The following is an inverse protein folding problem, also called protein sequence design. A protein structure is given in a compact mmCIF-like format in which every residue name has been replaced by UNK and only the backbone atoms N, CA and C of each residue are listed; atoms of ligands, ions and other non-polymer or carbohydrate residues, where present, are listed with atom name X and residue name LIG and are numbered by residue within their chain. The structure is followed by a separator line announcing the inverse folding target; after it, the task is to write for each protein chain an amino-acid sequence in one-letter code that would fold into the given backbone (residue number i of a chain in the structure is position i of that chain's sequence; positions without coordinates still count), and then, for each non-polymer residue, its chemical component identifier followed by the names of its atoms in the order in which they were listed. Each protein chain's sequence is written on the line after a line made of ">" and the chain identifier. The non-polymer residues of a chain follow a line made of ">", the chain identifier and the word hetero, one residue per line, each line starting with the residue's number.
data_IF_228759814255
#
_entry.id   IF_228759814255
#
_cell.length_a   1.000
_cell.length_b   1.000
_cell.length_c   1.000
_cell.angle_alpha   90.00
_cell.angle_beta   90.00
_cell.angle_gamma   90.00
#
_symmetry.space_group_name_H-M   'P 1'
#
loop_
_entity.id
_entity.type
_entity.pdbx_description
1 polymer ?
#
# COMPACT_ATOMS: atom_id res chain seq x y z
N UNK A 1 -4.55 -17.86 11.75
CA UNK A 1 -5.75 -18.04 11.78
C UNK A 1 -6.86 -17.34 10.17
N UNK A 2 -7.30 -17.82 9.46
CA UNK A 2 -8.75 -17.27 8.82
C UNK A 2 -9.90 -17.79 8.64
N UNK A 3 -10.97 -17.24 9.02
CA UNK A 3 -12.16 -17.22 9.41
C UNK A 3 -13.21 -16.96 7.88
N UNK A 4 -13.93 -17.77 7.35
CA UNK A 4 -14.85 -17.12 6.40
C UNK A 4 -16.27 -16.88 6.91
N UNK A 5 -17.38 -16.51 6.34
CA UNK A 5 -18.54 -16.32 6.13
C UNK A 5 -19.42 -16.39 5.23
N UNK A 6 -20.62 -16.97 6.07
CA UNK A 6 -22.03 -16.41 5.19
C UNK A 6 -23.15 -16.18 5.52
N UNK A 7 -24.00 -15.26 4.97
CA UNK A 7 -24.70 -14.48 5.39
C UNK A 7 -26.15 -15.55 4.97
N UNK A 8 -27.22 -16.17 5.88
CA UNK A 8 -28.00 -16.68 5.29
C UNK A 8 -28.95 -16.34 5.31
N UNK A 9 -29.69 -14.65 4.96
CA UNK A 9 -30.46 -13.97 5.37
C UNK A 9 -31.00 -13.47 6.40
N UNK A 10 -30.52 -14.45 7.56
CA UNK A 10 -31.14 -13.81 9.14
C UNK A 10 -30.00 -13.90 10.10
N UNK A 11 -29.04 -14.16 9.67
CA UNK A 11 -27.37 -14.08 10.48
C UNK A 11 -26.46 -14.66 9.80
N UNK A 12 -25.24 -13.86 10.56
CA UNK A 12 -23.87 -14.76 9.88
C UNK A 12 -23.67 -15.83 10.09
N UNK A 13 -23.44 -16.48 9.41
CA UNK A 13 -22.78 -18.18 10.10
C UNK A 13 -21.12 -18.55 9.70
N UNK A 14 -20.29 -19.03 10.36
CA UNK A 14 -19.05 -19.29 10.14
C UNK A 14 -18.94 -20.08 9.04
N UNK A 15 -18.41 -20.50 7.73
CA UNK A 15 -18.40 -21.42 7.07
C UNK A 15 -17.09 -22.34 7.05
N UNK A 16 -16.17 -21.46 7.22
CA UNK A 16 -14.76 -22.52 7.40
C UNK A 16 -13.83 -21.66 8.49
N UNK A 17 -13.63 -22.35 8.94
CA UNK A 17 -11.99 -21.64 9.95
C UNK A 17 -10.76 -22.77 9.68
N UNK A 18 -9.55 -21.81 8.87
CA UNK A 18 -8.56 -22.41 8.50
C UNK A 18 -7.46 -21.72 9.32
N UNK A 19 -6.73 -22.60 9.91
CA UNK A 19 -5.04 -22.38 10.61
C UNK A 19 -4.24 -22.87 9.87
N UNK A 20 -3.08 -21.77 9.76
CA UNK A 20 -2.00 -22.80 8.94
C UNK A 20 -0.45 -22.17 9.68
N UNK A 21 0.26 -23.48 9.17
CA UNK A 21 2.11 -23.39 9.56
C UNK A 21 2.18 -21.47 9.45
N UNK A 22 3.56 -21.98 9.58
CA UNK A 22 4.10 -19.82 8.97
C UNK A 22 4.22 -20.52 7.68
N UNK A 23 4.51 -21.23 6.76
CA UNK A 23 4.60 -21.64 5.68
C UNK A 23 3.42 -22.03 5.03
N UNK A 24 2.36 -21.82 5.62
CA UNK A 24 0.90 -22.03 4.77
C UNK A 24 0.33 -23.00 4.68
N UNK A 25 1.05 -24.09 4.98
CA UNK A 25 0.54 -25.78 5.32
C UNK A 25 -0.73 -25.44 6.08
N UNK A 26 -1.99 -25.53 5.79
CA UNK A 26 -3.24 -25.71 6.52
C UNK A 26 -2.67 -26.97 7.94
N UNK A 27 -3.26 -26.58 8.86
CA UNK A 27 -3.62 -27.50 10.01
C UNK A 27 -4.68 -28.40 9.43
N UNK A 28 -4.27 -30.08 10.09
CA UNK A 28 -5.38 -30.88 10.00
C UNK A 28 -5.83 -31.49 11.29
N UNK A 29 -7.22 -31.93 11.74
CA UNK A 29 -7.77 -32.82 12.65
C UNK A 29 -8.19 -31.63 13.39
N UNK A 30 -8.36 -30.72 13.33
CA UNK A 30 -9.72 -29.93 14.10
C UNK A 30 -10.24 -28.48 13.12
N UNK A 31 -11.78 -28.39 13.77
CA UNK A 31 -12.50 -26.88 12.80
C UNK A 31 -13.13 -27.83 11.39
N UNK A 32 -13.35 -28.87 11.62
CA UNK A 32 -13.71 -29.43 9.75
C UNK A 32 -15.37 -28.68 9.89
N UNK A 33 -15.39 -27.95 9.46
CA UNK A 33 -16.53 -27.21 8.71
C UNK A 33 -16.37 -27.65 7.45
N UNK A 34 -17.46 -28.31 6.82
CA UNK A 34 -17.57 -28.70 5.52
C UNK A 34 -17.09 -27.81 4.45
N UNK A 35 -17.16 -26.30 5.18
CA UNK A 35 -16.88 -25.02 4.35
C UNK A 35 -17.50 -25.06 3.04
N UNK A 36 -16.80 -24.30 1.82
CA UNK A 36 -17.29 -24.12 0.46
C UNK A 36 -16.08 -24.85 -0.61
N UNK A 37 -16.40 -26.40 -1.12
CA UNK A 37 -15.93 -27.01 -1.96
C UNK A 37 -14.81 -25.81 -3.32
N UNK A 38 -16.10 -25.09 -4.19
CA UNK A 38 -15.95 -24.35 -4.73
C UNK A 38 -14.75 -23.11 -4.52
N UNK A 39 -14.76 -23.02 -3.48
CA UNK A 39 -13.82 -21.73 -3.05
C UNK A 39 -12.20 -21.76 -2.41
N UNK A 40 -11.12 -22.32 -3.37
CA UNK A 40 -9.86 -22.38 -3.24
C UNK A 40 -8.77 -21.60 -3.29
N UNK A 41 -9.14 -20.30 -2.45
CA UNK A 41 -8.64 -19.71 -2.47
C UNK A 41 -8.03 -19.43 -0.82
N UNK A 42 -6.63 -19.96 -0.06
CA UNK A 42 -6.61 -19.94 1.05
C UNK A 42 -5.41 -19.58 1.81
N UNK A 43 -4.15 -19.18 1.74
CA UNK A 43 -3.19 -19.52 2.12
C UNK A 43 -2.13 -17.77 1.38
N UNK A 44 -1.96 -16.86 1.91
CA UNK A 44 -2.19 -15.51 1.45
C UNK A 44 -2.96 -15.46 0.28
N UNK A 45 -4.27 -15.65 0.41
CA UNK A 45 -5.32 -15.19 -0.71
C UNK A 45 -4.59 -16.05 -2.02
N UNK A 46 -4.32 -16.90 -2.17
CA UNK A 46 -3.65 -17.45 -3.30
C UNK A 46 -4.39 -18.85 -3.81
N UNK A 47 -5.04 -19.31 -4.80
CA UNK A 47 -5.30 -20.52 -5.39
C UNK A 47 -4.59 -21.99 -4.91
N UNK A 48 -5.19 -22.45 -3.83
CA UNK A 48 -4.89 -23.83 -3.80
C UNK A 48 -5.29 -24.65 -4.61
N UNK A 49 -4.25 -25.59 -5.20
CA UNK A 49 -4.63 -26.47 -6.47
C UNK A 49 -5.04 -27.84 -5.06
N UNK A 50 -6.26 -28.34 -5.42
CA UNK A 50 -6.70 -29.53 -4.83
C UNK A 50 -5.74 -31.00 -5.15
N UNK A 51 -5.38 -30.87 -6.65
CA UNK A 51 -4.85 -32.27 -7.02
C UNK A 51 -3.48 -32.21 -6.71
N UNK A 52 -3.06 -31.35 -6.22
CA UNK A 52 -1.16 -31.29 -5.63
C UNK A 52 -0.89 -30.67 -4.71
N UNK A 53 -1.97 -30.07 -4.05
CA UNK A 53 -2.10 -29.37 -2.57
C UNK A 53 -0.70 -28.06 -2.59
N UNK A 54 -0.39 -27.30 -3.81
CA UNK A 54 0.05 -26.30 -4.02
C UNK A 54 -0.79 -25.46 -4.61
N UNK A 55 -0.40 -23.94 -4.21
CA UNK A 55 -0.53 -22.81 -4.35
C UNK A 55 -0.04 -21.82 -5.42
N UNK A 56 -0.89 -21.59 -6.31
CA UNK A 56 -0.41 -20.75 -7.15
C UNK A 56 -0.46 -19.54 -7.41
N UNK A 57 1.07 -19.34 -7.23
CA UNK A 57 1.30 -17.55 -7.37
C UNK A 57 1.38 -17.36 -9.22
N UNK A 58 1.39 -16.27 -9.46
CA UNK A 58 1.35 -15.74 -10.81
C UNK A 58 2.24 -15.85 -11.79
N UNK A 59 3.42 -16.08 -11.02
CA UNK A 59 5.04 -16.69 -11.75
C UNK A 59 5.45 -17.99 -11.31
N UNK A 60 4.98 -18.61 -10.01
CA UNK A 60 5.40 -19.70 -9.61
C UNK A 60 4.35 -20.26 -9.20
N UNK A 61 4.58 -21.81 -8.85
CA UNK A 61 3.50 -22.93 -8.09
C UNK A 61 4.79 -22.99 -6.64
N UNK A 62 4.07 -22.41 -5.49
CA UNK A 62 4.46 -22.83 -4.10
C UNK A 62 4.08 -23.85 -3.30
N UNK A 63 5.10 -24.80 -2.62
CA UNK A 63 4.21 -25.60 -2.31
C UNK A 63 4.67 -25.71 -0.58
N UNK A 64 3.47 -25.13 -0.02
CA UNK A 64 3.70 -24.85 1.39
C UNK A 64 4.14 -25.93 2.27
N UNK A 65 3.80 -27.15 1.89
CA UNK A 65 5.10 -28.20 2.74
C UNK A 65 6.57 -27.95 2.95
N UNK A 66 7.15 -27.51 1.88
CA UNK A 66 8.68 -27.53 1.69
C UNK A 66 8.86 -26.09 2.27
N UNK A 67 7.72 -25.17 2.00
CA UNK A 67 8.20 -23.67 2.36
C UNK A 67 8.64 -23.50 1.25
N UNK A 68 8.50 -24.00 -0.22
CA UNK A 68 9.70 -23.21 -1.30
C UNK A 68 8.67 -23.11 -2.66
N UNK A 69 9.38 -22.38 -3.32
CA UNK A 69 8.74 -22.60 -4.86
C UNK A 69 9.05 -23.58 -5.71
N UNK A 70 8.36 -24.47 -6.68
CA UNK A 70 9.07 -25.63 -7.55
C UNK A 70 9.86 -24.53 -8.79
N UNK A 71 9.51 -23.33 -8.91
CA UNK A 71 9.84 -22.80 -10.17
C UNK A 71 11.04 -22.39 -9.90
N UNK A 72 12.02 -21.51 -10.48
CA UNK A 72 13.23 -20.64 -10.34
C UNK A 72 12.39 -19.13 -10.47
N UNK A 73 13.05 -17.77 -9.52
CA UNK A 73 12.99 -17.06 -9.44
C UNK A 73 13.04 -16.62 -10.31
N UNK A 74 12.39 -15.33 -11.07
CA UNK A 74 12.65 -14.88 -12.37
C UNK A 74 13.52 -14.07 -12.08
N UNK A 75 13.60 -12.92 -10.44
CA UNK A 75 14.82 -12.21 -9.98
C UNK A 75 16.29 -12.70 -9.61
N UNK A 76 15.73 -14.40 -9.92
CA UNK A 76 17.07 -15.12 -9.10
C UNK A 76 18.53 -14.00 -9.54
N UNK A 77 19.03 -13.62 -10.84
CA UNK A 77 19.89 -12.91 -10.72
C UNK A 77 20.47 -11.97 -9.46
N UNK A 78 19.32 -10.78 -9.83
CA UNK A 78 19.75 -9.89 -8.91
C UNK A 78 19.80 -10.10 -6.93
N UNK A 79 19.18 -11.49 -6.40
CA UNK A 79 19.38 -12.58 -5.44
C UNK A 79 20.14 -13.30 -5.36
N UNK A 80 21.15 -13.42 -5.85
CA UNK A 80 22.32 -14.51 -5.68
C UNK A 80 23.23 -14.64 -4.16
N UNK A 81 22.33 -14.04 -3.11
CA UNK A 81 22.69 -14.20 -2.17
C UNK A 81 21.63 -15.00 -1.49
N UNK A 82 20.59 -15.39 -1.95
CA UNK A 82 19.32 -15.82 -1.55
C UNK A 82 19.11 -17.23 -2.42
N UNK A 83 18.39 -18.15 -1.98
CA UNK A 83 17.93 -19.51 -2.69
C UNK A 83 16.85 -18.95 -3.52
N UNK A 84 17.40 -19.65 -4.89
CA UNK A 84 16.18 -19.15 -6.04
C UNK A 84 14.90 -19.55 -5.65
N UNK A 85 14.67 -20.63 -4.83
CA UNK A 85 13.59 -20.93 -5.02
C UNK A 85 12.70 -20.66 -3.37
N UNK A 86 13.10 -19.70 -2.73
CA UNK A 86 12.91 -18.62 -1.34
C UNK A 86 11.09 -18.19 -1.57
N UNK A 87 10.81 -19.16 -0.18
CA UNK A 87 9.43 -17.91 -0.27
C UNK A 87 9.39 -17.04 1.02
N UNK A 88 9.23 -15.76 0.37
CA UNK A 88 9.13 -14.82 1.19
C UNK A 88 10.59 -14.36 2.11
N UNK A 89 11.46 -14.66 1.59
CA UNK A 89 12.89 -14.47 2.20
C UNK A 89 13.02 -15.54 3.70
N UNK A 90 12.16 -16.23 3.96
CA UNK A 90 12.26 -16.77 4.92
C UNK A 90 11.69 -16.25 6.08
N UNK A 91 10.70 -15.22 5.76
CA UNK A 91 10.24 -13.78 6.23
C UNK A 91 8.89 -14.14 6.71
N UNK A 92 8.26 -15.70 6.81
CA UNK A 92 6.43 -16.05 6.70
C UNK A 92 5.77 -15.32 7.81
N UNK A 93 6.07 -15.15 9.28
CA UNK A 93 5.40 -14.41 10.02
C UNK A 93 5.37 -12.17 9.93
N UNK A 94 5.98 -12.32 9.10
CA UNK A 94 6.37 -10.73 9.07
C UNK A 94 6.11 -10.08 7.85
N UNK A 95 6.08 -10.53 6.66
CA UNK A 95 6.49 -10.56 4.95
C UNK A 95 5.22 -11.41 4.31
N UNK A 96 5.14 -10.88 3.64
CA UNK A 96 3.99 -11.06 2.32
C UNK A 96 4.96 -11.73 1.19
N UNK A 97 4.70 -12.88 0.89
CA UNK A 97 5.20 -13.48 -0.46
C UNK A 97 4.79 -12.50 -1.63
N UNK A 98 5.44 -11.57 -2.52
CA UNK A 98 4.62 -10.31 -3.19
C UNK A 98 4.86 -10.88 -4.51
N UNK A 99 4.73 -12.15 -4.86
CA UNK A 99 4.78 -12.87 -6.14
C UNK A 99 6.28 -12.45 -7.01
N UNK A 100 7.31 -12.62 -6.77
CA UNK A 100 8.66 -12.41 -7.16
C UNK A 100 9.03 -10.91 -7.12
N UNK A 101 8.23 -10.10 -6.14
CA UNK A 101 8.98 -8.62 -5.66
C UNK A 101 9.47 -9.12 -4.53
N UNK A 102 10.45 -8.27 -3.78
CA UNK A 102 11.07 -8.03 -2.43
C UNK A 102 9.79 -7.59 -1.73
N UNK A 103 10.03 -8.58 -0.19
CA UNK A 103 9.51 -7.47 1.11
C UNK A 103 10.79 -6.76 1.14
N UNK A 104 10.07 -5.41 1.46
CA UNK A 104 11.04 -4.39 2.08
C UNK A 104 10.47 -4.52 3.22
N UNK A 105 11.70 -4.74 4.13
CA UNK A 105 11.49 -4.75 5.84
C UNK A 105 11.45 -3.36 6.29
N UNK A 106 10.16 -1.99 6.49
CA UNK A 106 10.22 -1.00 7.22
C UNK A 106 10.61 -1.08 8.90
N UNK A 107 11.07 -2.19 9.48
CA UNK A 107 11.10 -2.79 11.01
C UNK A 107 13.07 -3.09 10.77
N UNK A 108 13.29 -3.19 9.57
CA UNK A 108 14.97 -2.66 10.09
C UNK A 108 15.38 -1.29 9.92
N UNK A 109 16.53 -0.93 10.45
CA UNK A 109 17.34 -0.04 10.53
C UNK A 109 18.21 -0.20 9.69
N UNK A 110 17.82 0.36 8.14
CA UNK A 110 18.49 0.23 7.05
C UNK A 110 19.46 1.48 6.33
N UNK A 111 19.22 2.87 7.18
CA UNK A 111 19.95 3.60 6.84
C UNK A 111 19.14 4.64 6.13
N UNK A 112 17.90 4.29 5.29
CA UNK A 112 17.32 5.17 4.62
C UNK A 112 16.99 6.55 5.70
N UNK A 113 16.54 7.51 5.11
CA UNK A 113 16.11 8.78 5.90
C UNK A 113 14.87 9.50 5.61
N UNK A 114 14.62 8.74 4.82
CA UNK A 114 13.49 9.90 4.16
C UNK A 114 12.64 8.56 3.19
N UNK A 115 10.86 8.44 4.05
CA UNK A 115 10.01 8.04 3.17
C UNK A 115 9.27 8.44 2.30
N UNK A 116 8.67 8.12 1.24
CA UNK A 116 8.19 8.36 0.29
C UNK A 116 6.50 7.94 -0.02
N UNK A 117 5.34 7.95 0.54
CA UNK A 117 4.46 7.27 0.27
C UNK A 117 3.38 7.99 -0.63
N UNK A 118 3.39 7.61 -1.96
CA UNK A 118 2.09 7.56 -2.77
C UNK A 118 0.83 6.68 -3.02
N UNK A 119 -0.33 7.39 -2.53
CA UNK A 119 -1.41 6.85 -3.17
C UNK A 119 -2.04 7.28 -3.95
N UNK A 120 -2.62 6.40 -4.77
CA UNK A 120 -3.27 6.84 -6.29
C UNK A 120 -4.82 6.46 -6.18
N UNK A 121 -5.29 7.53 -7.11
CA UNK A 121 -7.13 7.53 -7.12
C UNK A 121 -7.50 5.69 -7.17
N UNK A 122 -8.75 6.38 -7.93
CA UNK A 122 -9.52 5.23 -8.59
C UNK A 122 -8.73 4.21 -9.68
N UNK A 123 -7.97 3.20 -9.78
CA UNK A 123 -8.03 2.58 -10.41
C UNK A 123 -8.74 1.19 -10.99
N UNK A 124 -9.48 1.14 -10.30
CA UNK A 124 -10.76 -0.49 -10.45
C UNK A 124 -10.40 -0.69 -9.50
N UNK A 125 -11.24 -2.68 -9.50
CA UNK A 125 -11.46 -3.21 -8.58
C UNK A 125 -10.01 -3.82 -8.21
N UNK A 126 -9.10 -3.76 -7.22
CA UNK A 126 -8.30 -4.58 -6.75
C UNK A 126 -9.15 -5.71 -6.50
N UNK A 127 -7.90 -7.36 -6.84
CA UNK A 127 -8.30 -8.42 -6.56
C UNK A 127 -8.54 -8.72 -5.07
N UNK A 128 -9.53 -9.29 -4.86
CA UNK A 128 -9.66 -9.58 -2.99
C UNK A 128 -8.20 -9.81 -2.51
N UNK A 129 -7.99 -9.38 -1.66
CA UNK A 129 -7.11 -10.00 -0.49
C UNK A 129 -5.41 -9.39 -1.12
N UNK A 130 -4.76 -8.42 -2.25
CA UNK A 130 -3.83 -7.76 -2.40
C UNK A 130 -3.92 -6.37 -2.24
N UNK A 131 -2.78 -5.69 -1.44
CA UNK A 131 -2.38 -4.81 -1.50
C UNK A 131 -1.36 -4.37 -2.62
N UNK A 132 -1.69 -3.11 -2.68
CA UNK A 132 -1.22 -2.25 -4.00
C UNK A 132 0.01 -1.82 -4.32
N UNK A 133 0.41 -2.14 -3.37
CA UNK A 133 2.28 -1.36 -2.65
C UNK A 133 3.51 -1.99 -3.38
N UNK A 134 4.05 -0.85 -4.38
CA UNK A 134 4.92 -1.34 -5.11
C UNK A 134 6.19 -0.75 -4.70
N UNK A 135 7.53 -0.97 -4.06
CA UNK A 135 8.44 -0.39 -3.36
C UNK A 135 9.21 -0.71 -4.47
N UNK A 136 9.67 0.28 -5.23
CA UNK A 136 10.92 0.65 -6.23
C UNK A 136 12.14 0.93 -6.13
N UNK A 137 12.88 -0.06 -6.44
CA UNK A 137 14.89 0.27 -6.50
C UNK A 137 14.64 0.47 -7.88
N UNK A 138 14.21 1.87 -8.26
CA UNK A 138 14.73 2.65 -9.59
C UNK A 138 14.05 2.34 -10.80
N UNK A 139 14.01 3.09 -11.52
CA UNK A 139 13.51 3.76 -12.61
C UNK A 139 13.47 2.50 -13.95
N UNK A 140 14.48 1.87 -13.82
CA UNK A 140 14.89 1.06 -15.23
C UNK A 140 14.66 -0.57 -15.04
N UNK A 141 13.64 -0.85 -14.28
CA UNK A 141 13.27 -2.36 -13.91
C UNK A 141 12.28 -2.59 -14.92
N UNK A 142 12.66 -3.87 -16.49
CA UNK A 142 11.63 -4.10 -17.40
C UNK A 142 10.65 -4.73 -16.85
N UNK A 143 10.24 -4.90 -15.43
CA UNK A 143 9.12 -5.64 -14.68
C UNK A 143 7.74 -4.68 -14.80
N UNK A 144 7.33 -3.98 -15.59
CA UNK A 144 6.59 -2.56 -15.49
C UNK A 144 5.58 -2.94 -16.85
N UNK A 145 5.52 -4.24 -17.37
CA UNK A 145 4.64 -4.70 -18.15
C UNK A 145 3.69 -6.02 -17.76
N UNK A 146 2.66 -5.74 -16.87
CA UNK A 146 1.73 -6.42 -16.96
C UNK A 146 1.31 -6.32 -15.29
N UNK A 147 1.09 -5.51 -14.75
CA UNK A 147 0.82 -5.09 -13.10
C UNK A 147 -0.36 -4.14 -12.71
N UNK A 148 -0.89 -4.27 -12.43
CA UNK A 148 -1.97 -3.48 -11.92
C UNK A 148 -2.57 -2.61 -13.12
N UNK A 149 -3.32 -1.55 -12.35
CA UNK A 149 -3.43 -0.50 -13.16
C UNK A 149 -2.56 1.01 -12.38
N UNK A 150 -1.35 0.40 -11.88
CA UNK A 150 0.06 1.63 -11.43
C UNK A 150 -0.06 2.34 -12.64
N UNK A 151 -0.33 3.55 -12.34
CA UNK A 151 0.20 4.56 -12.94
C UNK A 151 1.08 5.26 -12.84
N UNK A 152 2.59 4.98 -13.43
CA UNK A 152 3.52 5.79 -13.43
C UNK A 152 3.94 7.24 -13.35
N UNK A 153 3.19 7.30 -14.18
CA UNK A 153 2.68 8.78 -14.75
C UNK A 153 2.56 9.79 -13.33
N UNK A 154 2.32 11.38 -13.99
CA UNK A 154 1.75 11.82 -12.59
C UNK A 154 2.33 11.82 -11.27
N UNK A 155 1.91 11.41 -10.45
CA UNK A 155 2.47 11.21 -8.95
C UNK A 155 2.41 10.14 -8.60
N UNK A 156 2.61 9.03 -9.82
CA UNK A 156 3.02 7.36 -9.38
C UNK A 156 4.52 7.88 -10.21
N UNK A 157 4.72 8.63 -10.67
CA UNK A 157 6.28 9.58 -11.23
C UNK A 157 7.00 9.63 -9.62
N UNK A 158 6.53 10.28 -8.74
CA UNK A 158 7.62 10.10 -7.68
C UNK A 158 8.20 8.95 -7.36
N UNK A 159 8.12 7.89 -8.04
CA UNK A 159 9.09 7.10 -7.71
C UNK A 159 10.67 7.19 -8.14
N UNK A 160 10.27 7.79 -8.91
CA UNK A 160 11.60 8.20 -9.33
C UNK A 160 12.46 9.40 -8.38
N UNK A 161 12.06 9.08 -6.94
CA UNK A 161 12.59 9.94 -6.29
C UNK A 161 13.62 9.27 -5.32
N UNK A 162 13.43 7.77 -5.09
CA UNK A 162 14.08 6.76 -4.90
C UNK A 162 14.91 6.50 -4.79
N UNK A 163 16.34 6.73 -3.76
CA UNK A 163 17.97 6.41 -3.91
C UNK A 163 18.48 5.82 -2.55
N UNK A 164 19.83 6.22 -2.13
CA UNK A 164 20.04 5.19 -0.94
C UNK A 164 19.44 6.05 0.35
N UNK A 165 18.97 7.01 0.14
CA UNK A 165 18.62 7.91 1.20
C UNK A 165 16.76 7.97 1.30
N UNK A 166 16.10 7.45 0.29
CA UNK A 166 15.01 8.04 0.53
C UNK A 166 14.34 6.77 -0.12
N UNK A 167 13.22 6.37 0.31
CA UNK A 167 12.40 5.18 -0.20
C UNK A 167 11.07 5.59 -0.43
N UNK A 168 10.73 5.20 -1.50
CA UNK A 168 9.15 5.39 -2.29
C UNK A 168 8.73 4.28 -2.62
N UNK A 169 7.28 4.01 -1.71
CA UNK A 169 6.18 3.24 -1.88
C UNK A 169 5.21 3.98 -2.86
N UNK A 170 4.45 3.16 -3.75
CA UNK A 170 3.61 3.56 -4.47
C UNK A 170 1.89 2.54 -4.43
N UNK A 171 0.98 3.00 -4.02
CA UNK A 171 -0.18 2.07 -3.79
C UNK A 171 -0.94 2.73 -4.83
N UNK A 172 -1.66 1.47 -5.97
CA UNK A 172 -2.57 1.37 -6.91
C UNK A 172 -4.07 1.93 -6.56
N UNK A 173 -4.74 1.26 -5.35
CA UNK A 173 -5.64 1.70 -5.28
C UNK A 173 -6.13 2.11 -3.94
N UNK A 174 -7.21 2.65 -3.89
CA UNK A 174 -7.75 3.29 -2.63
C UNK A 174 -9.22 2.98 -2.41
N UNK A 175 -9.87 1.78 -2.91
CA UNK A 175 -11.43 1.71 -2.64
C UNK A 175 -11.36 0.51 -1.54
N UNK A 176 -10.34 -0.15 -0.48
CA UNK A 176 -10.32 -1.35 0.44
C UNK A 176 -9.27 -1.08 1.50
N UNK A 177 -9.84 -1.32 2.51
CA UNK A 177 -9.31 -1.43 3.96
C UNK A 177 -7.71 -1.90 4.36
N UNK A 178 -7.56 -2.91 3.12
CA UNK A 178 -6.17 -3.55 3.18
C UNK A 178 -4.89 -1.91 2.58
N UNK A 179 -5.35 -1.47 1.69
CA UNK A 179 -4.34 -0.49 1.55
C UNK A 179 -4.32 0.67 2.88
N UNK A 180 -4.98 0.86 3.62
CA UNK A 180 -5.53 1.47 4.46
C UNK A 180 -4.38 1.20 5.63
N UNK A 181 -4.62 0.04 5.78
CA UNK A 181 -3.80 -0.28 7.18
C UNK A 181 -2.47 -0.67 6.81
N UNK A 182 -1.94 -1.39 4.92
CA UNK A 182 -1.05 -1.34 4.59
C UNK A 182 0.16 0.08 4.85
N UNK A 183 -0.81 1.24 4.47
CA UNK A 183 -0.36 2.23 4.77
C UNK A 183 0.01 2.68 6.08
N UNK A 184 -1.30 2.45 6.95
CA UNK A 184 -0.60 2.62 8.58
C UNK A 184 -0.03 1.61 9.11
N UNK A 185 0.40 0.93 8.33
CA UNK A 185 1.80 0.35 9.45
C UNK A 185 3.12 0.24 8.06
N UNK A 186 2.97 1.09 6.82
CA UNK A 186 4.30 1.39 6.51
C UNK A 186 5.14 2.66 6.80
N UNK A 187 4.11 3.34 7.31
CA UNK A 187 4.78 4.41 7.73
C UNK A 187 4.85 4.67 9.52
N UNK A 188 4.13 3.78 10.18
CA UNK A 188 3.80 3.30 11.33
C UNK A 188 5.27 2.74 11.54
N UNK A 189 5.97 1.61 11.34
CA UNK A 189 7.11 0.85 11.12
C UNK A 189 7.85 1.61 10.85
N UNK A 190 8.21 2.98 9.90
CA UNK A 190 9.61 3.76 9.44
C UNK A 190 9.58 4.62 10.62
N UNK A 191 8.52 5.24 11.13
CA UNK A 191 8.31 6.13 12.22
C UNK A 191 8.94 5.95 13.32
N UNK A 192 8.52 4.74 13.99
CA UNK A 192 9.27 3.65 14.87
C UNK A 192 11.18 3.48 14.56
N UNK A 193 11.47 3.13 13.55
CA UNK A 193 12.84 2.44 13.44
C UNK A 193 13.37 4.01 12.64
N UNK A 194 13.27 5.11 11.81
CA UNK A 194 13.63 6.22 11.71
C UNK A 194 13.23 7.49 12.41
N UNK A 195 13.07 7.48 13.88
CA UNK A 195 13.17 9.00 15.07
C UNK A 195 13.03 10.28 14.32
N UNK A 196 13.93 10.61 13.61
CA UNK A 196 14.59 11.44 12.92
C UNK A 196 14.48 11.39 11.46
N UNK A 197 13.72 10.62 10.57
CA UNK A 197 13.31 10.48 9.46
C UNK A 197 11.95 11.70 8.81
N UNK A 198 12.13 11.57 7.79
CA UNK A 198 11.17 12.26 6.86
C UNK A 198 10.15 11.68 6.48
N UNK A 199 9.19 11.58 6.36
CA UNK A 199 7.65 11.22 5.98
C UNK A 199 6.91 11.95 5.04
N UNK A 200 7.18 11.90 3.47
CA UNK A 200 6.41 12.51 3.30
C UNK A 200 5.56 11.97 2.08
N UNK A 201 3.63 12.36 2.65
CA UNK A 201 2.58 11.24 1.74
C UNK A 201 1.59 11.87 0.61
N UNK A 202 1.72 11.62 -0.51
CA UNK A 202 0.90 12.27 -1.55
C UNK A 202 -0.03 11.23 -1.78
N UNK A 203 -1.31 11.57 -1.99
CA UNK A 203 -3.16 11.02 -2.29
C UNK A 203 -3.64 11.81 -3.10
N UNK A 204 -4.10 11.34 -4.29
CA UNK A 204 -5.07 11.30 -5.25
C UNK A 204 -6.38 11.11 -4.73
N UNK A 205 -7.71 11.93 -5.17
CA UNK A 205 -8.98 10.93 -5.41
C UNK A 205 -9.27 10.28 -3.71
N UNK A 206 -9.74 9.11 -3.86
CA UNK A 206 -9.79 8.13 -2.91
C UNK A 206 -8.54 7.64 -2.49
N UNK A 207 -7.41 7.71 -2.74
CA UNK A 207 -5.96 8.09 -2.49
C UNK A 207 -6.20 8.99 -1.46
N UNK A 208 -6.21 10.01 -1.13
CA UNK A 208 -6.11 11.52 -0.52
C UNK A 208 -6.75 11.37 0.54
N UNK A 209 -8.45 10.77 0.44
CA UNK A 209 -9.14 10.23 1.57
C UNK A 209 -8.35 9.40 2.41
N UNK A 210 -7.99 8.56 1.99
CA UNK A 210 -7.13 7.14 2.82
C UNK A 210 -6.34 7.76 3.40
N UNK A 211 -5.34 8.62 3.20
CA UNK A 211 -4.26 9.54 3.94
C UNK A 211 -5.02 10.31 4.96
N UNK A 212 -5.64 11.08 4.74
CA UNK A 212 -6.36 11.99 5.99
C UNK A 212 -7.14 10.87 7.00
N UNK A 213 -7.94 10.11 6.64
CA UNK A 213 -8.26 9.04 7.20
C UNK A 213 -7.31 8.41 8.07
N UNK A 214 -6.30 8.15 7.43
CA UNK A 214 -5.47 7.15 8.37
C UNK A 214 -4.80 7.94 9.29
N UNK A 215 -4.13 9.03 9.25
CA UNK A 215 -3.79 10.16 10.18
C UNK A 215 -4.77 10.18 11.33
N UNK A 216 -5.91 10.53 11.05
CA UNK A 216 -6.86 10.50 11.89
C UNK A 216 -7.22 9.63 12.70
N UNK A 217 -7.64 8.09 12.29
CA UNK A 217 -7.75 6.53 12.90
C UNK A 217 -6.60 6.29 13.80
N UNK A 218 -5.24 7.19 13.66
CA UNK A 218 -3.57 6.63 14.36
C UNK A 218 -2.74 7.78 14.53
N UNK A 219 -3.19 8.86 15.49
CA UNK A 219 -2.39 10.00 15.58
C UNK A 219 -0.79 9.89 15.86
N UNK A 220 -0.52 8.45 16.08
CA UNK A 220 0.98 8.35 16.24
C UNK A 220 1.93 8.12 15.09
N UNK A 221 1.09 8.76 13.74
CA UNK A 221 1.73 8.63 12.28
C UNK A 221 2.11 9.83 12.29
N UNK A 222 3.58 9.82 12.33
CA UNK A 222 3.82 11.69 11.83
C UNK A 222 4.31 11.22 10.43
N UNK A 223 3.57 12.33 9.76
CA UNK A 223 3.75 12.74 8.30
C UNK A 223 4.31 14.17 8.61
N UNK A 224 5.86 14.65 7.50
CA UNK A 224 5.94 16.25 7.60
C UNK A 224 5.59 16.86 6.60
N UNK A 225 4.53 15.82 5.89
CA UNK A 225 4.37 16.62 4.35
C UNK A 225 2.97 15.75 3.80
N UNK A 226 2.26 16.11 4.20
CA UNK A 226 0.67 15.66 3.67
C UNK A 226 1.06 16.23 2.16
N UNK A 227 0.35 16.30 0.83
CA UNK A 227 0.11 16.38 -0.43
C UNK A 227 -1.44 15.60 -0.69
N UNK A 228 -2.36 16.26 -0.85
CA UNK A 228 -3.51 15.87 -1.18
C UNK A 228 -3.76 16.07 -2.31
N UNK A 229 -4.70 15.93 -3.50
CA UNK A 229 -5.05 16.02 -5.17
C UNK A 229 -6.35 15.51 -5.17
N UNK A 230 -7.22 16.87 -5.58
CA UNK A 230 -8.82 16.75 -5.40
C UNK A 230 -9.20 15.54 -4.27
N UNK A 231 -9.04 15.46 -3.72
CA UNK A 231 -9.52 14.47 -2.04
C UNK A 231 -11.05 14.43 -2.87
N UNK A 232 -11.55 12.88 -2.86
CA UNK A 232 -13.02 12.41 -3.69
C UNK A 232 -13.50 12.06 -1.71
N UNK A 233 -14.22 12.84 -1.23
CA UNK A 233 -15.09 12.59 -0.45
C UNK A 233 -16.37 12.05 -0.67
N UNK A 234 -16.92 11.06 0.49
CA UNK A 234 -18.36 10.83 0.36
C UNK A 234 -18.70 10.86 1.61
N UNK A 235 -17.80 11.47 2.76
CA UNK A 235 -18.52 11.52 3.98
C UNK A 235 -17.65 12.50 5.12
N UNK A 236 -16.54 13.89 4.59
CA UNK A 236 -17.11 14.55 5.75
C UNK A 236 -15.67 14.59 6.55
N UNK A 237 -14.80 14.16 6.30
CA UNK A 237 -13.22 14.39 7.12
C UNK A 237 -12.42 14.63 6.33
N UNK A 238 -12.22 15.78 5.75
CA UNK A 238 -10.86 16.18 5.30
C UNK A 238 -10.31 17.27 6.58
N UNK A 239 -10.26 16.86 7.78
CA UNK A 239 -9.69 17.53 8.76
C UNK A 239 -8.32 16.64 9.17
N UNK A 240 -7.46 17.67 9.12
CA UNK A 240 -5.80 17.53 9.57
C UNK A 240 -5.26 17.22 10.47
N UNK A 241 -5.09 16.14 11.33
CA UNK A 241 -4.94 16.15 13.49
C UNK A 241 -3.06 16.77 13.03
N UNK A 242 -2.76 17.06 14.22
CA UNK A 242 -1.57 17.56 14.59
C UNK A 242 -0.13 16.94 14.39
N UNK A 243 -0.49 15.56 14.20
CA UNK A 243 0.54 14.70 13.95
C UNK A 243 1.12 14.54 12.17
N UNK A 244 0.27 15.56 11.25
CA UNK A 244 0.97 16.01 10.16
C UNK A 244 1.04 17.21 10.43
N UNK A 245 2.70 17.59 9.93
CA UNK A 245 3.67 18.88 10.26
C UNK A 245 3.03 20.01 8.92
N UNK A 246 2.85 19.62 7.75
CA UNK A 246 2.73 20.30 6.56
C UNK A 246 1.72 19.72 5.90
N UNK A 247 0.22 20.46 5.23
CA UNK A 247 -0.04 19.87 4.53
C UNK A 247 -0.59 20.94 3.17
N UNK A 248 -0.38 20.46 2.36
CA UNK A 248 -0.72 21.07 0.81
C UNK A 248 -1.56 20.40 0.00
N UNK A 249 -3.09 21.04 0.16
CA UNK A 249 -3.81 20.08 -0.99
C UNK A 249 -4.46 21.52 -2.14
N UNK A 250 -4.78 20.72 -3.07
CA UNK A 250 -5.04 20.86 -4.76
C UNK A 250 -5.77 20.63 -4.73
N UNK A 251 -6.60 21.26 -5.34
CA UNK A 251 -8.54 21.08 -5.36
C UNK A 251 -8.97 21.81 -6.33
N UNK A 252 -9.43 21.48 -7.50
CA UNK A 252 -10.55 21.91 -8.29
C UNK A 252 -11.76 22.12 -8.65
N UNK A 253 -12.70 23.30 -9.39
CA UNK A 253 -13.82 23.19 -8.90
C UNK A 253 -14.51 22.62 -10.59
N UNK A 254 -14.23 22.82 -11.15
CA UNK A 254 -14.79 22.17 -12.98
C UNK A 254 -15.56 20.99 -12.37
N UNK A 255 -15.09 19.53 -11.71
CA UNK A 255 -16.18 18.51 -11.56
C UNK A 255 -16.59 18.23 -10.41
N UNK A 256 -17.79 17.85 -10.55
CA UNK A 256 -18.59 17.50 -8.62
C UNK A 256 -18.25 16.71 -7.75
N UNK A 257 -16.77 15.46 -8.20
CA UNK A 257 -16.20 14.89 -7.54
C UNK A 257 -15.29 15.86 -7.18
N UNK A 258 -14.58 15.54 -5.76
CA UNK A 258 -14.11 16.40 -4.47
C UNK A 258 -13.71 18.06 -4.70
N UNK A 259 -13.34 18.67 -5.33
CA UNK A 259 -13.29 20.32 -4.21
C UNK A 259 -13.02 20.84 -3.18
N UNK A 260 -13.39 19.99 -2.11
CA UNK A 260 -13.03 20.01 -1.29
C UNK A 260 -11.66 20.73 -0.53
N UNK A 261 -11.64 21.80 0.33
CA UNK A 261 -10.38 21.98 1.16
C UNK A 261 -10.49 21.36 2.34
N UNK A 262 -9.22 21.56 3.07
CA UNK A 262 -8.72 20.27 4.25
C UNK A 262 -8.46 21.37 5.28
N UNK A 263 -9.05 21.13 6.31
CA UNK A 263 -8.98 22.16 7.51
C UNK A 263 -8.06 22.06 8.69
N UNK A 264 -7.77 22.01 9.80
CA UNK A 264 -7.29 21.72 10.71
C UNK A 264 -8.09 21.18 11.43
N UNK A 265 -7.96 19.69 12.73
CA UNK A 265 -8.74 19.67 13.49
C UNK A 265 -8.32 20.80 14.44
N UNK A 266 -10.00 20.60 15.00
CA UNK A 266 -10.44 21.74 16.53
C UNK A 266 -9.26 22.11 17.36
N UNK A 267 -8.31 20.56 17.57
CA UNK A 267 -7.34 20.66 18.89
C UNK A 267 -6.09 20.95 18.09
N UNK A 268 -5.97 20.80 16.67
CA UNK A 268 -4.53 21.17 16.45
C UNK A 268 -4.17 22.71 15.87
N UNK A 269 -3.47 23.25 16.00
CA UNK A 269 -3.00 24.06 16.52
C UNK A 269 -1.65 24.62 15.52
N UNK A 270 -0.97 23.19 15.32
CA UNK A 270 0.42 22.97 14.83
C UNK A 270 0.43 23.17 12.94
N UNK A 271 -0.33 22.14 12.68
CA UNK A 271 -0.01 21.78 11.56
C UNK A 271 -0.05 23.39 10.13
N UNK A 272 0.93 23.27 9.53
CA UNK A 272 0.99 24.28 8.25
C UNK A 272 0.14 24.20 7.22
N UNK A 273 -1.38 24.28 6.70
CA UNK A 273 -2.17 24.27 5.56
C UNK A 273 -2.23 25.34 4.87
N UNK A 274 -2.25 24.41 3.10
CA UNK A 274 -2.22 25.57 2.10
C UNK A 274 -2.90 25.04 1.51
N UNK A 275 -4.24 25.69 0.96
CA UNK A 275 -5.25 25.25 0.22
C UNK A 275 -5.07 25.74 -1.72
N UNK A 276 -5.03 25.03 -2.67
CA UNK A 276 -4.52 25.66 -3.79
C UNK A 276 -5.28 25.06 -4.88
N UNK A 277 -6.32 26.24 -5.63
CA UNK A 277 -6.92 25.44 -6.09
C UNK A 277 -6.09 25.46 -7.88
N UNK A 278 -6.94 24.27 -8.55
CA UNK A 278 -6.05 23.85 -9.73
C UNK A 278 -6.65 24.42 -10.68
N UNK A 279 -6.92 25.54 -11.26
CA UNK A 279 -8.17 25.95 -12.00
C UNK A 279 -8.35 25.36 -13.90
N UNK A 280 -7.12 24.68 -14.03
CA UNK A 280 -6.81 24.37 -15.37
C UNK A 280 -7.45 23.07 -15.23
N UNK A 281 -7.12 22.24 -14.35
CA UNK A 281 -7.59 20.86 -14.03
C UNK A 281 -8.86 19.50 -13.47
N UNK A 282 -9.17 19.24 -14.00
CA UNK A 282 -10.01 18.36 -13.50
C UNK A 282 -9.40 16.94 -12.64
N UNK A 283 -10.58 16.05 -11.71
CA UNK A 283 -10.69 15.16 -11.24
C UNK A 283 -9.74 13.73 -11.45
N UNK A 284 -9.39 13.80 -12.98
CA UNK A 284 -9.01 12.56 -13.09
C UNK A 284 -7.50 13.02 -13.85
N UNK A 285 -7.15 14.68 -14.19
CA UNK A 285 -6.13 14.70 -14.65
C UNK A 285 -5.14 15.90 -13.44
N UNK A 286 -5.16 16.21 -12.63
CA UNK A 286 -4.99 16.84 -11.49
C UNK A 286 -3.93 16.33 -11.26
N UNK A 287 -3.75 14.86 -11.16
CA UNK A 287 -2.30 14.08 -10.35
C UNK A 287 -1.25 14.30 -11.85
N UNK A 288 -1.65 14.23 -13.03
CA UNK A 288 -0.90 14.38 -14.14
C UNK A 288 -0.02 15.44 -14.25
N UNK A 289 -1.45 16.83 -14.32
CA UNK A 289 -1.45 18.41 -14.24
C UNK A 289 -0.28 18.87 -13.33
N UNK A 290 -0.21 18.24 -12.37
CA UNK A 290 0.42 18.47 -10.96
C UNK A 290 1.55 18.27 -10.50
N UNK A 291 1.72 17.29 -11.29
CA UNK A 291 3.13 15.97 -11.15
C UNK A 291 4.20 17.04 -10.67
N UNK A 292 4.89 17.61 -11.96
CA UNK A 292 6.01 18.14 -11.54
C UNK A 292 5.99 19.31 -9.83
N UNK A 293 5.13 19.98 -10.10
CA UNK A 293 4.81 20.72 -8.62
C UNK A 293 5.13 19.92 -7.63
N UNK A 294 4.17 19.11 -7.42
CA UNK A 294 4.21 17.95 -6.32
C UNK A 294 5.67 16.93 -6.20
N UNK A 295 6.29 16.92 -7.27
CA UNK A 295 7.73 16.71 -7.10
C UNK A 295 8.98 17.71 -6.82
N UNK A 296 8.28 18.87 -7.11
CA UNK A 296 9.24 19.71 -6.26
C UNK A 296 8.69 20.03 -4.79
N UNK A 297 7.44 20.01 -4.36
CA UNK A 297 7.25 19.76 -3.33
C UNK A 297 7.92 18.71 -1.90
N UNK A 298 7.98 17.56 -2.69
CA UNK A 298 8.32 16.45 -1.37
C UNK A 298 9.75 16.69 -1.98
N UNK A 299 10.03 16.72 -2.46
CA UNK A 299 11.85 16.94 -2.85
C UNK A 299 12.63 17.74 -1.86
N UNK A 300 11.97 19.36 -1.42
CA UNK A 300 12.40 20.19 -0.89
C UNK A 300 11.38 19.52 0.80
N UNK A 301 10.96 19.01 1.16
CA UNK A 301 10.81 18.45 2.14
C UNK A 301 11.80 17.11 2.24
N UNK A 302 12.41 16.29 1.54
CA UNK A 302 13.20 15.13 2.18
C UNK A 302 14.88 15.93 2.09
N UNK A 303 15.15 17.46 1.31
CA UNK A 303 16.41 17.83 1.38
C UNK A 303 15.82 19.52 1.68
N UNK A 304 15.90 19.80 3.27
CA UNK A 304 15.54 21.13 3.48
C UNK A 304 16.25 22.35 3.12
N UNK A 305 17.61 21.98 2.79
CA UNK A 305 18.49 22.75 2.23
C UNK A 305 18.33 23.14 0.99
N UNK A 306 17.77 23.18 0.29
CA UNK A 306 18.40 23.69 -1.07
C UNK A 306 17.05 24.23 -1.87
#
# INVERSE_FOLDING_TARGET
>A
MRVSYFNNGSSVEVLEENNYYPFGLKHEGYNALAGNSAYQYKYQGQELQTETGWYSFKWRNYMPDLGRFFNVDPLSEKYAYQSHYNFSENRVVDARELEGLEAVDFRKNDGYKNLVVVVQGWSGDTKKGYTQSQNVGGSNNPDFKGKGNLDLTGIGGLVGLANSNTRVVVFDSSQNENTKNDLKSTISNFNNVHSDGVVAAVGHSLGGDNLVESVNENKNLKVDLMVTLDIMDSYSDTKIPSNVSKAVNYYQTKNIYGGEKIEPTSDNKTTKIVNVLAPTSDHKSINNDLSTKVRDIVKRELIPNQ
#
